data_IF_330086815427
#
_entry.id   IF_330086815427
#
_cell.length_a   1.000
_cell.length_b   1.000
_cell.length_c   1.000
_cell.angle_alpha   90.00
_cell.angle_beta   90.00
_cell.angle_gamma   90.00
#
_symmetry.space_group_name_H-M   'P 1'
#
loop_
_entity.id
_entity.type
_entity.pdbx_description
1 polymer ?
#
# COMPACT_ATOMS: atom_id res chain seq x y z
N UNK A 1 24.23 5.30 -13.01
CA UNK A 1 22.95 4.58 -12.99
C UNK A 1 22.36 5.30 -12.12
N UNK A 2 21.22 6.48 -12.04
CA UNK A 2 20.52 7.19 -10.93
C UNK A 2 19.20 6.59 -10.79
N UNK A 3 19.11 6.21 -9.03
CA UNK A 3 18.18 5.51 -8.90
C UNK A 3 16.99 6.32 -7.69
N UNK A 4 15.49 6.23 -7.74
CA UNK A 4 14.91 7.00 -7.11
C UNK A 4 14.87 5.60 -6.22
N UNK A 5 14.60 6.15 -4.99
CA UNK A 5 14.51 4.64 -4.03
C UNK A 5 12.95 5.61 -2.93
N UNK A 6 11.74 4.95 -3.18
CA UNK A 6 10.71 5.28 -2.39
C UNK A 6 10.67 5.06 -1.16
N UNK A 7 10.47 5.83 -0.05
CA UNK A 7 10.87 5.20 1.90
C UNK A 7 9.49 6.06 2.10
N UNK A 8 8.75 5.09 3.27
CA UNK A 8 7.60 5.27 3.74
C UNK A 8 8.45 5.10 5.24
N UNK A 9 9.41 5.44 5.58
CA UNK A 9 9.74 5.16 7.00
C UNK A 9 9.24 3.32 7.79
N UNK A 10 8.88 2.83 6.89
CA UNK A 10 8.60 1.34 7.50
C UNK A 10 10.02 0.47 7.42
N UNK A 11 10.40 -0.81 7.69
CA UNK A 11 10.96 -1.34 7.59
C UNK A 11 11.95 -2.10 6.51
N UNK A 12 10.89 -2.63 5.36
CA UNK A 12 11.20 -2.82 4.23
C UNK A 12 11.91 -1.60 3.41
N UNK A 13 11.14 -0.63 3.00
CA UNK A 13 12.10 0.50 2.40
C UNK A 13 13.20 1.05 2.66
N UNK A 14 13.29 0.74 4.42
CA UNK A 14 14.53 1.23 4.97
C UNK A 14 15.33 0.43 4.36
N UNK A 15 15.13 -1.02 4.08
CA UNK A 15 16.31 -2.42 3.88
C UNK A 15 16.74 -2.17 2.68
N UNK A 16 15.90 -1.52 1.73
CA UNK A 16 16.07 -1.32 0.41
C UNK A 16 17.43 -0.32 0.45
N UNK A 17 16.72 0.96 0.82
CA UNK A 17 17.58 2.23 0.99
C UNK A 17 19.27 1.16 1.65
N UNK A 18 19.49 0.57 2.36
CA UNK A 18 20.10 -0.22 3.34
C UNK A 18 21.22 -0.78 2.28
N UNK A 19 20.49 -1.51 1.36
CA UNK A 19 20.98 -2.46 0.33
C UNK A 19 21.73 -2.01 -0.49
N UNK A 20 21.18 -0.93 -1.68
CA UNK A 20 21.31 -0.08 -2.54
C UNK A 20 22.88 0.40 -2.21
N UNK A 21 22.52 1.29 -0.92
CA UNK A 21 24.22 1.54 -0.47
C UNK A 21 25.04 0.61 -0.18
N UNK A 22 24.99 -0.51 0.34
CA UNK A 22 26.09 -1.48 0.57
C UNK A 22 26.58 -1.75 -0.78
N UNK A 23 25.84 -1.80 -1.79
CA UNK A 23 25.98 -2.18 -3.37
C UNK A 23 26.58 -1.07 -3.68
N UNK A 24 27.22 -0.02 -3.13
CA UNK A 24 27.96 1.01 -3.84
C UNK A 24 26.74 2.27 -4.45
N UNK A 25 25.62 2.15 -4.43
CA UNK A 25 24.43 3.39 -5.38
C UNK A 25 24.60 4.46 -3.78
N UNK A 26 23.94 5.23 -4.57
CA UNK A 26 23.64 6.61 -3.67
C UNK A 26 22.08 7.02 -4.37
N UNK A 27 21.04 6.28 -3.78
CA UNK A 27 19.63 6.84 -4.39
C UNK A 27 19.20 7.97 -3.85
N UNK A 28 18.81 8.62 -4.79
CA UNK A 28 17.83 9.97 -4.56
C UNK A 28 16.49 9.37 -3.39
N UNK A 29 15.88 9.77 -1.80
CA UNK A 29 15.03 9.31 -1.05
C UNK A 29 13.79 9.74 -1.89
N UNK A 30 12.74 9.45 -1.43
CA UNK A 30 11.24 9.80 -2.12
C UNK A 30 10.26 9.69 -1.13
N UNK A 31 9.74 10.49 0.20
CA UNK A 31 8.35 9.92 0.37
C UNK A 31 7.36 10.77 0.06
N UNK A 32 6.23 9.85 -0.74
CA UNK A 32 5.28 10.38 -1.11
C UNK A 32 4.44 10.51 -0.46
N UNK A 33 3.97 11.59 -0.10
CA UNK A 33 2.65 11.97 0.55
C UNK A 33 1.23 11.95 0.30
N UNK A 34 0.26 11.04 0.65
CA UNK A 34 -1.00 10.65 0.63
C UNK A 34 -1.63 10.66 2.29
N UNK A 35 -3.08 11.22 2.22
CA UNK A 35 -3.43 10.48 3.30
C UNK A 35 -4.70 11.37 2.99
N UNK A 36 -5.58 11.84 4.26
CA UNK A 36 -7.18 12.16 4.60
C UNK A 36 -6.94 14.29 5.07
N UNK A 37 -7.36 14.70 4.51
CA UNK A 37 -7.44 16.17 4.40
C UNK A 37 -8.23 16.42 6.08
N UNK A 38 -7.49 16.96 7.19
CA UNK A 38 -8.59 17.58 8.18
C UNK A 38 -8.06 17.36 9.18
N UNK A 39 -8.03 18.53 10.28
CA UNK A 39 -7.43 18.64 11.79
C UNK A 39 -7.90 17.15 12.04
N UNK A 40 -8.86 16.68 12.39
CA UNK A 40 -9.39 15.30 13.31
C UNK A 40 -8.51 14.11 12.71
N UNK A 41 -8.10 14.05 11.51
CA UNK A 41 -7.14 13.25 10.90
C UNK A 41 -6.03 13.65 10.22
N UNK A 42 -5.18 14.27 11.42
CA UNK A 42 -4.02 14.71 10.86
C UNK A 42 -3.13 13.35 11.76
N UNK A 43 -2.82 12.31 10.68
CA UNK A 43 -1.94 11.47 10.91
C UNK A 43 -0.76 11.52 11.73
N UNK A 44 -0.47 11.36 13.24
CA UNK A 44 0.75 11.05 13.85
C UNK A 44 1.81 9.84 13.60
N UNK A 45 1.53 9.25 12.24
CA UNK A 45 1.83 8.02 11.12
C UNK A 45 2.46 8.79 10.31
N UNK A 46 2.28 9.58 9.38
CA UNK A 46 2.38 10.78 8.51
C UNK A 46 4.10 11.20 9.02
N UNK A 47 3.96 11.97 10.21
CA UNK A 47 4.86 13.02 10.75
C UNK A 47 6.01 11.58 11.41
N UNK A 48 5.31 10.64 11.50
CA UNK A 48 6.94 10.09 12.57
C UNK A 48 7.30 8.87 10.94
N UNK A 49 6.55 8.89 9.99
CA UNK A 49 7.06 8.60 8.55
C UNK A 49 7.80 9.40 7.87
N UNK A 50 7.91 10.43 8.33
CA UNK A 50 8.66 11.43 7.62
C UNK A 50 10.13 11.73 8.26
N UNK A 51 9.98 11.53 9.63
CA UNK A 51 10.98 11.80 10.60
C UNK A 51 11.56 10.57 10.57
N UNK A 52 11.35 9.08 10.55
CA UNK A 52 11.64 8.11 10.37
C UNK A 52 12.89 7.81 9.04
N UNK A 53 11.78 8.49 7.78
CA UNK A 53 12.90 8.73 6.64
C UNK A 53 13.67 9.51 6.38
N UNK A 54 13.80 10.47 7.35
CA UNK A 54 14.63 11.76 7.41
C UNK A 54 15.79 11.32 8.09
N UNK A 55 15.64 10.04 9.19
CA UNK A 55 16.90 9.58 9.63
C UNK A 55 17.60 8.54 8.83
N UNK A 56 16.86 7.83 8.46
CA UNK A 56 17.48 6.97 7.42
C UNK A 56 18.62 7.45 6.29
N UNK A 57 17.64 9.02 5.60
CA UNK A 57 19.09 9.72 4.90
C UNK A 57 19.77 10.27 5.28
N UNK A 58 19.99 11.15 6.55
CA UNK A 58 20.61 11.15 7.20
C UNK A 58 21.90 9.99 8.03
N UNK A 59 21.32 8.79 8.03
CA UNK A 59 22.70 7.65 7.98
C UNK A 59 23.05 7.71 7.10
N UNK A 60 22.95 7.65 6.53
CA UNK A 60 23.76 7.50 4.75
C UNK A 60 23.71 8.78 4.11
N UNK A 61 23.68 9.52 4.55
CA UNK A 61 24.02 11.42 3.76
C UNK A 61 23.69 11.08 2.45
N UNK A 62 22.25 11.01 2.42
CA UNK A 62 21.41 10.45 1.24
C UNK A 62 20.44 12.07 1.35
N UNK A 63 19.89 12.36 0.15
CA UNK A 63 18.67 13.82 -0.05
C UNK A 63 17.18 12.75 -0.06
N UNK A 64 16.27 13.27 0.84
CA UNK A 64 15.22 13.09 0.72
C UNK A 64 14.52 14.31 0.60
N UNK A 65 13.23 14.18 -0.20
CA UNK A 65 12.02 14.54 -1.23
C UNK A 65 10.88 14.61 -0.78
N UNK A 66 9.85 14.95 -0.07
CA UNK A 66 8.34 14.72 -0.01
C UNK A 66 7.96 15.54 -0.98
N UNK A 67 7.10 13.92 -1.86
CA UNK A 67 6.51 14.71 -3.32
C UNK A 67 4.93 14.44 -2.71
N UNK A 68 3.87 15.20 -2.40
CA UNK A 68 2.85 15.76 -2.35
C UNK A 68 1.83 15.47 -3.32
N UNK A 69 1.54 14.10 -3.31
CA UNK A 69 0.46 13.55 -4.04
C UNK A 69 -0.73 13.45 -4.20
N UNK A 70 -1.24 14.00 -2.65
CA UNK A 70 -2.35 13.89 -1.64
C UNK A 70 -3.51 14.12 -2.74
N UNK A 71 -3.76 15.00 -3.97
CA UNK A 71 -4.72 15.46 -4.14
C UNK A 71 -4.82 14.16 -5.90
N UNK A 72 -3.73 13.97 -6.17
CA UNK A 72 -3.97 12.79 -7.68
C UNK A 72 -4.48 11.49 -6.52
N UNK A 73 -4.08 11.02 -5.44
CA UNK A 73 -4.50 10.24 -4.48
C UNK A 73 -6.55 9.71 -4.53
N UNK A 74 -6.68 11.63 -4.01
CA UNK A 74 -8.10 11.44 -3.85
C UNK A 74 -8.88 11.51 -5.35
N UNK A 75 -8.41 11.72 -6.35
CA UNK A 75 -9.28 11.98 -7.59
C UNK A 75 -9.50 10.67 -7.97
N UNK A 76 -8.31 9.79 -7.96
CA UNK A 76 -8.24 8.53 -8.47
C UNK A 76 -8.27 7.66 -8.31
N UNK A 77 -8.12 7.40 -6.80
CA UNK A 77 -7.92 6.03 -5.89
C UNK A 77 -8.89 6.11 -4.82
N UNK A 78 -9.19 7.21 -4.08
CA UNK A 78 -10.24 7.33 -3.05
C UNK A 78 -11.34 7.09 -3.85
N UNK A 79 -11.97 8.38 -4.66
CA UNK A 79 -13.22 8.30 -5.70
C UNK A 79 -13.26 6.84 -6.18
N UNK A 80 -12.25 6.19 -7.08
CA UNK A 80 -12.30 5.17 -7.67
C UNK A 80 -12.80 4.22 -6.06
N UNK A 81 -12.96 3.70 -5.23
CA UNK A 81 -13.08 3.02 -4.40
C UNK A 81 -14.25 3.47 -3.25
N UNK A 82 -14.63 4.74 -3.84
CA UNK A 82 -15.99 5.44 -3.24
C UNK A 82 -16.89 4.82 -4.04
N UNK A 83 -16.69 4.70 -5.47
CA UNK A 83 -17.71 4.92 -6.91
C UNK A 83 -17.66 3.18 -6.80
N UNK A 84 -16.67 2.18 -6.60
CA UNK A 84 -17.63 1.03 -6.77
C UNK A 84 -17.81 0.15 -5.37
N UNK A 85 -17.83 0.78 -4.19
CA UNK A 85 -18.58 0.55 -2.91
C UNK A 85 -19.90 0.95 -3.00
N UNK A 86 -19.96 2.01 -3.59
CA UNK A 86 -21.22 2.91 -3.84
C UNK A 86 -22.20 1.55 -4.74
N UNK A 87 -21.54 0.82 -5.33
CA UNK A 87 -22.13 -0.11 -6.80
C UNK A 87 -21.81 -1.71 -5.97
N UNK A 88 -22.06 -1.57 -4.93
CA UNK A 88 -22.26 -2.84 -4.09
C UNK A 88 -20.49 -3.74 -4.29
N UNK A 89 -19.46 -3.32 -4.97
CA UNK A 89 -17.97 -3.69 -5.40
C UNK A 89 -17.01 -3.88 -4.42
N UNK A 90 -16.12 -4.76 -3.92
CA UNK A 90 -14.86 -4.85 -3.32
C UNK A 90 -13.73 -4.31 -3.66
N UNK A 91 -13.64 -2.61 -4.15
CA UNK A 91 -12.39 -2.57 -4.74
C UNK A 91 -11.25 -3.16 -3.76
N UNK A 92 -9.96 -2.87 -4.22
CA UNK A 92 -8.71 -3.15 -3.95
C UNK A 92 -8.09 -1.71 -4.41
N UNK A 93 -7.79 -0.91 -3.22
CA UNK A 93 -7.35 0.52 -3.65
C UNK A 93 -5.61 0.48 -3.28
N UNK A 94 -5.23 -0.43 -3.12
CA UNK A 94 -3.56 -0.72 -3.05
C UNK A 94 -2.54 -0.77 -4.11
N UNK A 95 -3.93 -1.56 -5.24
CA UNK A 95 -3.68 -2.50 -6.71
C UNK A 95 -3.69 -0.97 -7.44
N UNK A 96 -4.73 -0.03 -7.10
CA UNK A 96 -4.78 1.62 -7.91
C UNK A 96 -3.72 2.35 -7.44
N UNK A 97 -3.58 2.06 -6.36
CA UNK A 97 -2.21 3.42 -5.41
C UNK A 97 -1.21 2.74 -6.20
N UNK A 98 -0.99 1.94 -6.55
CA UNK A 98 0.42 0.88 -7.43
C UNK A 98 0.59 1.43 -8.48
N UNK A 99 -0.50 1.47 -9.31
CA UNK A 99 -0.85 1.79 -10.58
C UNK A 99 -0.52 3.10 -11.04
N UNK A 100 -1.90 4.38 -9.84
CA UNK A 100 -1.66 5.55 -10.48
C UNK A 100 -1.10 6.71 -9.95
N UNK A 101 -0.81 6.13 -8.35
CA UNK A 101 0.14 6.98 -7.93
C UNK A 101 1.48 6.48 -7.75
N UNK A 102 2.34 6.08 -7.00
CA UNK A 102 3.61 4.98 -6.79
C UNK A 102 4.45 5.15 -8.00
N UNK A 103 3.57 4.19 -9.34
CA UNK A 103 4.55 4.03 -10.46
C UNK A 103 3.94 4.80 -11.90
N UNK A 104 2.69 5.71 -11.49
CA UNK A 104 2.00 6.58 -12.38
C UNK A 104 2.25 8.18 -12.38
N UNK A 105 1.82 8.81 -11.27
CA UNK A 105 1.94 10.23 -11.24
C UNK A 105 3.51 10.86 -10.64
N UNK A 106 4.16 9.53 -9.72
CA UNK A 106 5.25 9.63 -9.39
C UNK A 106 6.80 9.98 -10.49
N UNK A 107 5.84 8.65 -11.34
CA UNK A 107 6.96 8.65 -11.80
C UNK A 107 6.69 9.81 -13.43
N UNK A 108 5.29 10.17 -13.72
CA UNK A 108 5.25 11.46 -14.85
C UNK A 108 6.21 12.65 -13.97
N UNK A 109 6.27 12.78 -12.66
CA UNK A 109 6.40 13.88 -12.27
C UNK A 109 8.25 14.21 -11.82
N UNK A 110 8.60 13.24 -10.91
CA UNK A 110 9.62 12.75 -10.58
C UNK A 110 10.71 11.65 -10.93
N UNK A 111 10.12 10.36 -11.42
CA UNK A 111 10.35 8.98 -11.14
C UNK A 111 11.54 8.80 -13.01
N UNK A 112 10.26 10.15 -13.78
CA UNK A 112 11.48 10.09 -15.47
C UNK A 112 12.57 10.47 -15.17
N UNK A 113 13.34 11.22 -13.99
CA UNK A 113 14.45 11.66 -14.41
C UNK A 113 15.39 10.57 -13.64
N UNK A 114 14.89 9.81 -13.61
CA UNK A 114 15.75 8.21 -13.25
C UNK A 114 15.42 7.10 -13.67
N UNK A 115 16.74 6.92 -13.80
CA UNK A 115 17.14 5.17 -14.25
C UNK A 115 16.38 4.37 -14.09
N UNK A 116 16.27 4.30 -12.54
CA UNK A 116 15.17 2.73 -11.93
C UNK A 116 14.44 4.09 -10.97
N UNK A 117 13.36 3.13 -10.16
CA UNK A 117 12.40 3.61 -8.94
C UNK A 117 12.79 2.31 -8.52
N UNK A 118 13.17 2.27 -7.23
CA UNK A 118 13.47 1.51 -6.21
C UNK A 118 12.56 0.98 -4.98
N UNK A 119 11.84 0.18 -4.52
CA UNK A 119 10.68 -0.12 -3.73
C UNK A 119 10.07 -0.94 -2.62
N UNK A 120 9.97 -1.11 -1.73
CA UNK A 120 9.71 -2.05 -0.58
C UNK A 120 8.90 -3.28 -0.68
N UNK A 121 8.55 -3.10 -2.47
CA UNK A 121 7.26 -4.02 -2.16
C UNK A 121 8.22 -5.68 -2.55
N UNK A 122 7.78 -6.81 -1.89
CA UNK A 122 7.91 -7.78 -2.48
C UNK A 122 7.75 -8.66 -3.55
N UNK A 123 8.58 -8.08 -4.51
CA UNK A 123 8.28 -8.79 -5.90
C UNK A 123 9.90 -9.06 -6.65
N UNK A 124 9.76 -9.56 -8.07
CA UNK A 124 10.88 -9.39 -8.25
C UNK A 124 10.97 -9.07 -9.96
N UNK A 125 12.18 -8.67 -10.72
CA UNK A 125 11.90 -8.40 -12.25
C UNK A 125 13.00 -9.11 -12.48
N UNK A 126 13.04 -9.70 -13.96
CA UNK A 126 13.65 -11.05 -14.84
C UNK A 126 13.88 -10.21 -15.84
N UNK A 127 15.00 -10.41 -16.43
CA UNK A 127 15.33 -10.02 -17.58
C UNK A 127 15.69 -10.83 -18.39
N UNK A 128 14.80 -11.29 -19.56
CA UNK A 128 14.63 -12.50 -20.31
C UNK A 128 14.74 -11.57 -21.65
N UNK A 129 15.94 -12.04 -22.57
CA UNK A 129 16.68 -11.21 -23.71
C UNK A 129 16.05 -9.53 -23.16
N UNK A 130 15.37 -8.86 -23.84
CA UNK A 130 15.06 -7.35 -24.22
C UNK A 130 14.05 -7.13 -23.52
N UNK A 131 13.43 -8.04 -22.29
CA UNK A 131 12.15 -7.87 -21.93
C UNK A 131 12.38 -8.11 -20.31
N UNK A 132 11.68 -6.76 -19.75
CA UNK A 132 11.25 -7.09 -18.27
C UNK A 132 9.97 -7.86 -18.12
N UNK A 133 10.35 -8.82 -17.05
CA UNK A 133 9.32 -9.34 -16.49
C UNK A 133 9.15 -8.90 -15.08
N UNK A 134 7.60 -8.82 -14.53
CA UNK A 134 7.47 -9.23 -13.02
C UNK A 134 7.40 -10.78 -12.79
N UNK A 135 7.82 -10.78 -11.53
CA UNK A 135 8.28 -12.63 -10.83
C UNK A 135 7.85 -12.12 -9.76
N UNK A 136 7.15 -13.71 -8.94
CA UNK A 136 6.85 -13.60 -7.73
C UNK A 136 8.11 -13.59 -6.60
N UNK A 137 7.59 -12.88 -5.64
CA UNK A 137 9.04 -12.79 -4.39
C UNK A 137 9.37 -14.04 -4.01
N UNK A 138 10.60 -14.13 -3.06
CA UNK A 138 11.15 -15.64 -2.47
C UNK A 138 10.26 -15.96 -1.46
N UNK A 139 10.06 -14.83 -0.82
CA UNK A 139 8.62 -14.95 0.26
C UNK A 139 6.96 -15.24 0.05
N UNK A 140 6.69 -16.44 -0.04
CA UNK A 140 5.00 -16.50 -0.71
C UNK A 140 4.17 -16.32 0.37
N UNK A 141 4.37 -15.70 1.23
CA UNK A 141 3.44 -15.11 2.56
C UNK A 141 3.40 -13.63 2.30
N UNK A 142 4.80 -13.45 1.89
CA UNK A 142 4.73 -11.88 1.95
C UNK A 142 4.56 -11.29 0.15
N UNK A 143 4.11 -12.17 -0.85
CA UNK A 143 4.51 -11.82 -2.12
C UNK A 143 3.45 -10.84 -2.00
N UNK A 144 3.77 -9.63 -2.90
CA UNK A 144 3.32 -8.85 -3.36
C UNK A 144 2.37 -8.31 -4.73
N UNK A 145 2.74 -9.61 -5.70
CA UNK A 145 2.91 -9.12 -7.14
C UNK A 145 0.90 -8.83 -7.36
N UNK A 146 0.34 -9.56 -6.50
CA UNK A 146 -0.72 -9.17 -6.97
C UNK A 146 -1.48 -8.17 -6.55
N UNK A 147 -0.59 -7.07 -5.59
CA UNK A 147 -0.88 -5.57 -5.52
C UNK A 147 -0.32 -4.45 -6.89
N UNK A 148 0.29 -5.43 -7.68
CA UNK A 148 1.22 -4.91 -8.89
C UNK A 148 0.59 -5.63 -10.40
N UNK A 149 -0.58 -6.22 -10.41
CA UNK A 149 -1.37 -6.87 -11.20
C UNK A 149 -1.88 -5.80 -12.31
N UNK A 150 -1.89 -4.28 -11.80
CA UNK A 150 -2.52 -3.34 -12.53
C UNK A 150 -1.68 -2.41 -12.97
N UNK A 151 -0.22 -2.93 -13.02
CA UNK A 151 1.13 -1.84 -13.64
C UNK A 151 1.26 -2.51 -15.21
N UNK A 152 1.72 -1.51 -15.94
CA UNK A 152 2.01 -2.00 -17.13
C UNK A 152 3.35 -2.64 -17.28
N UNK A 153 3.91 -2.87 -18.81
CA UNK A 153 5.18 -2.75 -18.98
C UNK A 153 6.43 -1.84 -19.24
N UNK A 154 5.54 -0.65 -19.39
CA UNK A 154 6.54 0.65 -19.46
C UNK A 154 6.97 0.37 -18.07
N UNK A 155 6.07 0.55 -16.67
CA UNK A 155 6.12 0.82 -15.65
C UNK A 155 6.53 -0.31 -14.79
N UNK A 156 6.77 -1.72 -14.92
CA UNK A 156 7.23 -2.52 -14.69
C UNK A 156 9.25 -2.58 -14.97
N UNK A 157 9.39 -2.27 -16.11
CA UNK A 157 10.63 -1.60 -16.95
C UNK A 157 11.20 -0.91 -15.89
N UNK A 158 10.91 0.11 -15.40
CA UNK A 158 11.45 0.26 -14.54
C UNK A 158 11.68 0.45 -12.70
N UNK A 159 11.10 -0.71 -12.79
CA UNK A 159 10.98 -0.55 -11.14
C UNK A 159 12.43 -1.76 -10.76
N UNK A 160 12.74 -1.73 -9.88
CA UNK A 160 13.62 -2.49 -9.01
C UNK A 160 13.08 -2.79 -7.40
N UNK A 161 13.51 -4.04 -7.07
CA UNK A 161 12.64 -4.97 -5.84
C UNK A 161 14.03 -5.14 -5.36
N UNK A 162 14.62 -4.80 -4.47
CA UNK A 162 15.81 -4.95 -3.76
C UNK A 162 15.72 -6.08 -3.11
N UNK A 163 14.24 -5.89 -2.28
CA UNK A 163 14.22 -6.82 -0.99
C UNK A 163 13.45 -8.65 -1.31
N UNK A 164 13.13 -8.45 -2.96
CA UNK A 164 12.14 -9.78 -3.69
C UNK A 164 13.03 -10.85 -3.33
N UNK A 165 14.24 -10.93 -3.00
CA UNK A 165 14.79 -12.21 -3.42
C UNK A 165 14.86 -12.76 -1.81
N UNK A 166 14.43 -11.75 -0.86
CA UNK A 166 14.67 -11.98 0.35
C UNK A 166 13.19 -12.42 1.09
N UNK A 167 13.48 -13.51 1.91
CA UNK A 167 12.48 -13.54 3.54
C UNK A 167 11.90 -12.53 4.07
N UNK A 168 10.83 -12.50 4.61
CA UNK A 168 10.70 -11.50 5.86
C UNK A 168 11.59 -11.08 6.95
N UNK A 169 11.93 -12.37 7.26
CA UNK A 169 12.71 -12.95 8.74
C UNK A 169 13.90 -12.10 8.50
N UNK A 170 14.78 -12.60 7.18
CA UNK A 170 15.91 -12.10 6.45
C UNK A 170 15.79 -10.68 6.44
N UNK A 171 14.71 -9.65 6.02
CA UNK A 171 14.84 -8.02 6.06
C UNK A 171 14.44 -7.67 7.09
N UNK A 172 14.08 -8.36 8.52
CA UNK A 172 14.24 -8.06 9.92
C UNK A 172 15.73 -8.26 10.85
N UNK A 173 16.18 -9.05 10.22
CA UNK A 173 17.34 -9.28 10.31
C UNK A 173 18.61 -8.14 10.19
N UNK A 174 18.55 -8.24 8.66
CA UNK A 174 19.22 -7.25 8.07
C UNK A 174 19.24 -5.41 8.78
N UNK A 175 17.76 -5.22 8.94
CA UNK A 175 17.58 -4.12 9.57
C UNK A 175 18.24 -3.81 10.71
N UNK A 176 18.08 -5.19 11.81
CA UNK A 176 18.14 -5.11 13.20
C UNK A 176 20.19 -4.94 13.50
N UNK A 177 20.59 -5.80 12.47
CA UNK A 177 21.95 -5.84 11.80
C UNK A 177 22.71 -4.71 11.67
N UNK A 178 21.67 -4.02 10.75
CA UNK A 178 22.55 -2.27 10.36
C UNK A 178 21.92 -1.36 11.26
N UNK A 179 20.98 -1.52 12.20
CA UNK A 179 21.00 -0.97 13.59
C UNK A 179 19.75 0.22 12.88
N UNK A 180 18.85 -0.10 11.79
CA UNK A 180 17.92 1.24 11.57
C UNK A 180 17.33 1.87 12.06
N UNK A 181 16.55 2.79 12.07
CA UNK A 181 15.53 3.28 13.01
C UNK A 181 14.43 2.49 13.57
N UNK A 182 14.13 2.41 11.46
CA UNK A 182 12.52 1.31 11.92
C UNK A 182 12.63 -0.10 12.25
N UNK A 183 13.89 -0.73 12.48
CA UNK A 183 14.34 -2.03 12.53
C UNK A 183 12.94 -2.96 13.41
N UNK A 184 12.85 -1.97 14.60
CA UNK A 184 11.61 -2.45 15.48
C UNK A 184 10.30 -2.31 14.99
N UNK A 185 9.80 -1.36 14.07
CA UNK A 185 8.80 -0.99 13.80
C UNK A 185 7.65 -2.42 13.51
N UNK A 186 6.18 -1.99 13.60
CA UNK A 186 5.69 -2.92 12.92
C UNK A 186 5.17 -2.77 11.64
N UNK A 187 4.89 -3.91 11.23
CA UNK A 187 4.27 -3.93 9.42
C UNK A 187 3.05 -2.99 9.51
N UNK A 188 2.82 -2.21 8.57
CA UNK A 188 1.61 -1.28 8.37
C UNK A 188 0.61 -2.61 8.07
N UNK A 189 -0.71 -2.58 8.94
CA UNK A 189 -1.95 -3.47 8.90
C UNK A 189 -2.96 -2.22 8.14
N UNK A 190 -3.56 -3.02 7.40
CA UNK A 190 -4.69 -2.25 6.34
C UNK A 190 -4.48 -1.74 5.42
N UNK A 191 -5.18 -0.82 4.81
CA UNK A 191 -5.09 -0.52 3.19
C UNK A 191 -4.46 1.26 3.94
N UNK A 192 -3.45 1.41 3.29
CA UNK A 192 -2.16 2.00 2.69
C UNK A 192 -2.92 3.45 3.18
N UNK A 193 -3.61 4.19 2.77
CA UNK A 193 -4.38 5.33 2.74
C UNK A 193 -5.36 5.76 3.58
N UNK A 194 -5.39 4.87 4.49
CA UNK A 194 -7.01 4.76 6.25
C UNK A 194 -6.11 5.04 7.40
N UNK A 195 -4.40 4.94 7.12
CA UNK A 195 -3.81 4.86 8.43
C UNK A 195 -3.92 3.95 9.79
N UNK A 196 -4.81 4.80 10.58
CA UNK A 196 -5.26 3.89 11.69
C UNK A 196 -6.75 4.14 11.62
N UNK A 197 -7.79 4.76 10.35
CA UNK A 197 -8.80 4.99 10.11
C UNK A 197 -9.95 3.52 9.89
N UNK A 198 -10.62 3.12 10.66
CA UNK A 198 -11.91 2.40 10.42
C UNK A 198 -11.98 2.20 8.73
N UNK A 199 -11.96 1.46 8.60
CA UNK A 199 -13.54 0.95 6.95
C UNK A 199 -14.33 2.00 7.20
N UNK A 200 -15.22 0.98 8.05
CA UNK A 200 -16.53 1.45 8.14
C UNK A 200 -16.56 2.84 8.62
N UNK A 201 -15.89 3.70 9.56
CA UNK A 201 -15.74 4.76 9.72
C UNK A 201 -15.60 6.26 8.38
N UNK A 202 -14.83 5.40 7.64
CA UNK A 202 -14.64 5.71 6.20
C UNK A 202 -15.77 6.13 5.08
N UNK A 203 -16.04 5.01 5.09
CA UNK A 203 -17.51 4.41 4.34
C UNK A 203 -18.48 5.13 5.07
N UNK A 204 -18.94 5.60 6.26
CA UNK A 204 -20.17 6.02 6.48
C UNK A 204 -19.56 7.38 6.42
N UNK A 205 -18.64 8.12 6.29
CA UNK A 205 -18.44 9.74 5.64
C UNK A 205 -18.62 10.25 4.21
N UNK A 206 -18.55 9.08 3.53
CA UNK A 206 -18.71 9.38 2.56
C UNK A 206 -20.24 8.80 1.59
N UNK A 207 -20.50 7.61 2.34
CA UNK A 207 -22.34 7.09 1.84
C UNK A 207 -22.90 7.21 2.38
N UNK A 208 -22.85 7.56 4.25
CA UNK A 208 -23.92 7.49 5.07
C UNK A 208 -24.08 6.06 5.74
N UNK A 209 -25.17 6.36 6.53
CA UNK A 209 -25.82 4.71 6.49
C UNK A 209 -27.11 4.74 5.75
N UNK A 210 -27.56 3.79 5.32
CA UNK A 210 -28.75 3.72 4.81
C UNK A 210 -29.35 2.24 5.16
N UNK A 211 -30.90 2.02 6.04
CA UNK A 211 -31.09 0.72 6.20
C UNK A 211 -31.35 -0.01 5.16
N UNK A 212 -31.49 -0.96 5.59
CA UNK A 212 -31.91 -2.37 4.21
C UNK A 212 -31.87 -4.15 4.62
N UNK A 213 -32.71 -4.72 4.23
CA UNK A 213 -33.08 -6.00 4.92
C UNK A 213 -32.03 -7.45 4.04
N UNK A 214 -31.41 -8.11 5.04
CA UNK A 214 -31.01 -9.41 4.96
C UNK A 214 -31.62 -10.38 4.57
N UNK A 215 -31.17 -10.71 3.61
CA UNK A 215 -32.85 -11.89 3.16
C UNK A 215 -31.98 -13.58 2.59
N UNK A 216 -32.21 -14.01 3.33
CA UNK A 216 -31.65 -15.40 2.73
C UNK A 216 -31.61 -16.01 1.34
N UNK A 217 -31.09 -16.10 0.72
CA UNK A 217 -30.92 -16.18 -0.81
C UNK A 217 -32.08 -17.54 -1.04
N UNK A 218 -32.21 -18.45 -0.81
CA UNK A 218 -33.26 -19.91 -0.92
C UNK A 218 -34.05 -19.40 -0.85
N UNK A 219 -34.94 -18.97 0.32
CA UNK A 219 -36.19 -18.78 0.79
C UNK A 219 -36.76 -17.43 0.61
N UNK A 220 -36.28 -16.44 0.03
CA UNK A 220 -36.47 -15.04 0.11
C UNK A 220 -36.51 -14.49 1.42
N UNK A 221 -36.75 -15.51 2.53
CA UNK A 221 -37.30 -14.81 3.74
C UNK A 221 -36.14 -13.45 4.58
N UNK A 222 -36.71 -12.61 4.95
CA UNK A 222 -35.79 -11.58 5.61
C UNK A 222 -35.62 -12.33 7.06
N UNK A 223 -34.09 -12.59 7.15
CA UNK A 223 -33.39 -12.61 8.36
C UNK A 223 -32.56 -11.69 9.28
N UNK A 224 -32.54 -10.64 8.88
CA UNK A 224 -31.59 -9.50 9.19
C UNK A 224 -32.24 -7.97 8.74
N UNK A 225 -31.45 -7.12 9.86
CA UNK A 225 -31.45 -5.70 8.92
C UNK A 225 -30.42 -5.14 8.93
N UNK A 226 -29.12 -4.42 8.05
CA UNK A 226 -27.95 -3.73 8.02
C UNK A 226 -28.33 -2.22 8.22
N UNK A 227 -26.80 -1.70 8.52
CA UNK A 227 -27.15 -0.11 8.21
C UNK A 227 -26.72 0.37 6.73
N UNK A 228 -26.05 -0.74 5.64
CA UNK A 228 -25.48 -0.07 4.76
C UNK A 228 -25.05 -1.36 3.97
N UNK A 229 -25.35 -1.92 2.60
CA UNK A 229 -24.96 -3.19 1.76
C UNK A 229 -23.12 -3.10 2.07
N UNK A 230 -22.84 -1.54 1.62
CA UNK A 230 -21.35 -1.06 1.45
C UNK A 230 -20.39 -1.28 2.69
N UNK A 231 -21.14 -1.74 4.11
CA UNK A 231 -20.35 -2.08 4.68
C UNK A 231 -20.11 -3.83 4.91
N UNK A 232 -20.27 -4.17 4.04
CA UNK A 232 -20.52 -5.49 4.31
C UNK A 232 -19.40 -6.08 2.95
N UNK A 233 -18.75 -7.27 2.81
CA UNK A 233 -17.74 -7.96 1.64
C UNK A 233 -18.46 -9.47 1.59
N UNK A 234 -18.62 -9.75 0.25
CA UNK A 234 -18.72 -10.83 -0.44
C UNK A 234 -17.62 -12.22 0.67
N UNK A 235 -18.53 -12.84 1.08
CA UNK A 235 -18.05 -14.48 2.03
C UNK A 235 -17.62 -13.53 3.13
N UNK A 236 -17.95 -12.47 3.67
CA UNK A 236 -17.95 -12.12 5.39
C UNK A 236 -18.93 -13.37 6.18
N UNK A 237 -18.46 -13.53 7.26
CA UNK A 237 -19.48 -14.58 8.14
C UNK A 237 -19.39 -13.91 9.52
N UNK A 238 -19.01 -12.89 10.09
CA UNK A 238 -18.88 -11.81 11.26
C UNK A 238 -19.15 -10.38 11.15
N UNK A 239 -19.77 -10.24 12.02
CA UNK A 239 -20.37 -9.11 12.06
C UNK A 239 -21.51 -8.91 11.34
N UNK A 240 -22.35 -9.83 10.72
CA UNK A 240 -23.48 -8.87 10.21
C UNK A 240 -24.90 -9.02 11.00
N UNK A 241 -24.77 -8.69 12.21
CA UNK A 241 -25.83 -8.48 12.48
C UNK A 241 -26.73 -9.73 12.73
N UNK A 242 -26.84 -11.09 12.47
CA UNK A 242 -28.00 -11.82 12.14
C UNK A 242 -27.53 -12.10 13.59
N UNK A 243 -28.50 -12.04 14.62
CA UNK A 243 -28.62 -13.21 15.81
C UNK A 243 -28.35 -14.69 15.59
N UNK A 244 -28.22 -15.05 16.93
CA UNK A 244 -27.95 -16.29 17.12
C UNK A 244 -28.76 -17.45 15.77
N UNK A 245 -29.30 -17.49 14.46
CA UNK A 245 -30.09 -17.72 14.11
C UNK A 245 -29.52 -18.29 12.96
N UNK A 246 -28.09 -18.16 12.98
CA UNK A 246 -27.50 -18.94 12.15
C UNK A 246 -26.39 -19.82 13.07
N UNK A 247 -26.83 -20.82 13.39
CA UNK A 247 -26.59 -22.20 13.98
C UNK A 247 -25.67 -22.90 12.62
N UNK A 248 -24.46 -22.89 13.03
CA UNK A 248 -23.79 -23.70 12.42
C UNK A 248 -24.07 -24.49 11.20
N UNK A 249 -23.44 -23.19 9.94
CA UNK A 249 -22.97 -24.21 8.47
C UNK A 249 -22.15 -24.65 8.06
#
# INVERSE_FOLDING_TARGET
>A
MDIAALLSGGVDSSVVVHLLCEQGYKPTLFYIKIGMDGAEYMDCSAEEDIELSTAIARRYGLELEVVDLHREYWDNVAAYAIEKIRKGLTPNPDVMCNKLIKFGCFEQQVGKDFDLTATGHYATTLQLGEKTWLGTAKDPIKDQTDFLAQIDYLQVSKLLFPIGGLMKHEVREIALKAGLPSARRKDSQGICFLGKINYNDFVRRFLGEKEGAVIELETGKKIGTHRGYWFHTIGQRKGLGLGEALGSL
#
